data_IF_719449696586
#
_entry.id   IF_719449696586
#
_cell.length_a   1.000
_cell.length_b   1.000
_cell.length_c   1.000
_cell.angle_alpha   90.00
_cell.angle_beta   90.00
_cell.angle_gamma   90.00
#
_symmetry.space_group_name_H-M   'P 1'
#
loop_
_entity.id
_entity.type
_entity.pdbx_description
1 polymer ?
#
# COMPACT_ATOMS: atom_id res chain seq x y z
N UNK A 1 -8.78 -26.22 -2.67
CA UNK A 1 -7.78 -25.21 -3.13
C UNK A 1 -7.84 -24.19 -2.36
N UNK A 2 -6.92 -23.06 -1.59
CA UNK A 2 -7.15 -21.99 -1.32
C UNK A 2 -7.40 -20.99 -2.73
N UNK A 3 -8.51 -19.47 -2.75
CA UNK A 3 -8.77 -19.10 -3.68
C UNK A 3 -7.46 -18.32 -3.75
N UNK A 4 -6.22 -18.06 -4.02
CA UNK A 4 -5.39 -17.06 -3.53
C UNK A 4 -5.61 -16.10 -4.79
N UNK A 5 -6.21 -15.84 -6.25
CA UNK A 5 -6.65 -15.44 -7.12
C UNK A 5 -7.36 -14.34 -6.29
N UNK A 6 -8.47 -14.73 -5.60
CA UNK A 6 -9.66 -13.77 -5.18
C UNK A 6 -9.07 -13.03 -3.76
N UNK A 7 -8.36 -13.58 -3.14
CA UNK A 7 -7.17 -13.27 -1.98
C UNK A 7 -6.89 -11.94 -2.39
N UNK A 8 -5.66 -12.06 -3.62
CA UNK A 8 -4.95 -11.28 -4.31
C UNK A 8 -5.40 -9.90 -4.63
N UNK A 9 -6.60 -10.09 -5.18
CA UNK A 9 -7.44 -9.03 -5.23
C UNK A 9 -8.52 -7.78 -4.67
N UNK A 10 -8.37 -8.85 -2.99
CA UNK A 10 -9.29 -8.28 -1.93
C UNK A 10 -8.58 -8.05 -0.79
N UNK A 11 -7.34 -8.74 -0.72
CA UNK A 11 -5.93 -8.34 0.76
C UNK A 11 -5.17 -8.56 -0.63
N UNK A 12 -4.41 -7.45 -1.06
CA UNK A 12 -3.16 -8.15 -2.44
C UNK A 12 -2.20 -8.03 -1.09
N UNK A 13 -1.62 -7.52 0.32
CA UNK A 13 -1.08 -7.39 0.67
C UNK A 13 -0.87 -8.19 2.02
N UNK A 14 -2.22 -8.79 2.36
CA UNK A 14 -2.29 -10.00 3.41
C UNK A 14 -1.71 -10.71 2.84
N UNK A 15 -2.66 -11.14 1.60
CA UNK A 15 -1.91 -12.30 0.57
C UNK A 15 -0.57 -12.37 0.09
N UNK A 16 0.12 -11.66 0.00
CA UNK A 16 1.34 -11.25 -0.78
C UNK A 16 1.97 -11.99 0.45
N UNK A 17 2.22 -11.66 1.49
CA UNK A 17 2.61 -11.50 3.19
C UNK A 17 2.97 -13.12 3.53
N UNK A 18 1.47 -13.52 3.01
CA UNK A 18 1.64 -14.96 3.67
C UNK A 18 2.02 -15.81 2.29
N UNK A 19 1.96 -15.77 1.42
CA UNK A 19 3.24 -16.11 -0.18
C UNK A 19 4.06 -16.28 0.25
N UNK A 20 5.08 -15.23 1.28
CA UNK A 20 6.16 -15.28 0.66
C UNK A 20 6.23 -15.65 2.42
N UNK A 21 6.15 -15.78 3.62
CA UNK A 21 6.53 -16.81 4.38
C UNK A 21 6.05 -18.42 4.23
N UNK A 22 4.86 -18.82 3.64
CA UNK A 22 4.56 -20.04 2.82
C UNK A 22 5.65 -20.44 2.31
N UNK A 23 6.25 -19.80 1.25
CA UNK A 23 7.10 -20.22 0.22
C UNK A 23 9.45 -20.27 1.47
N UNK A 24 9.37 -19.26 2.27
CA UNK A 24 10.23 -19.97 2.95
C UNK A 24 10.19 -20.54 3.95
N UNK A 25 8.91 -21.16 4.58
CA UNK A 25 8.67 -22.01 4.98
C UNK A 25 9.02 -23.64 4.38
N UNK A 26 8.38 -23.47 2.73
CA UNK A 26 8.54 -24.65 2.46
C UNK A 26 9.87 -25.23 2.16
N UNK A 27 11.09 -24.32 1.57
CA UNK A 27 12.16 -24.77 1.77
C UNK A 27 12.78 -25.24 2.90
N UNK A 28 12.42 -24.07 4.15
CA UNK A 28 12.55 -24.26 5.63
C UNK A 28 12.85 -25.92 5.90
N UNK A 29 11.49 -26.36 5.85
CA UNK A 29 10.81 -27.86 5.71
C UNK A 29 10.79 -28.81 4.65
N UNK A 30 11.23 -28.77 3.74
CA UNK A 30 10.97 -29.66 2.74
C UNK A 30 10.06 -30.09 2.21
N UNK A 31 9.01 -29.02 2.62
CA UNK A 31 7.44 -29.55 2.30
C UNK A 31 7.10 -28.66 0.90
N UNK A 32 6.38 -29.50 -0.28
CA UNK A 32 6.11 -28.78 -1.22
C UNK A 32 5.28 -27.58 -1.03
N UNK A 33 5.36 -26.09 -1.35
CA UNK A 33 4.51 -24.93 -1.44
C UNK A 33 3.55 -24.93 -1.08
N UNK A 34 3.08 -25.77 -2.27
CA UNK A 34 1.56 -25.74 -2.71
C UNK A 34 0.97 -26.71 -1.71
N UNK A 35 1.34 -27.64 -0.94
CA UNK A 35 0.93 -28.63 0.24
C UNK A 35 0.88 -27.70 1.41
N UNK A 36 1.46 -26.72 1.93
CA UNK A 36 1.55 -25.56 3.13
C UNK A 36 0.56 -24.65 2.42
N UNK A 37 0.50 -24.17 1.52
CA UNK A 37 -0.66 -23.41 0.95
C UNK A 37 -1.97 -23.85 1.27
N UNK A 38 -2.22 -24.99 0.85
CA UNK A 38 -3.69 -25.82 1.05
C UNK A 38 -4.19 -25.79 2.40
N UNK A 39 -3.11 -26.09 3.34
CA UNK A 39 -3.18 -25.81 4.94
C UNK A 39 -3.24 -24.76 5.57
N UNK A 40 -2.30 -23.80 5.23
CA UNK A 40 -1.88 -22.51 6.40
C UNK A 40 -2.81 -21.31 5.68
N UNK A 41 -3.17 -20.72 4.28
CA UNK A 41 -3.75 -19.97 3.31
C UNK A 41 -4.53 -19.49 4.34
N UNK A 42 -5.96 -20.20 4.33
CA UNK A 42 -6.81 -19.36 4.91
C UNK A 42 -6.66 -18.80 6.14
N UNK A 43 -6.23 -19.65 7.42
CA UNK A 43 -5.93 -19.63 8.55
C UNK A 43 -5.15 -17.99 8.64
N UNK A 44 -3.97 -18.08 7.75
CA UNK A 44 -3.36 -17.05 8.32
C UNK A 44 -3.72 -15.88 7.53
N UNK A 45 -4.63 -15.94 6.09
CA UNK A 45 -5.64 -14.95 6.10
C UNK A 45 -6.85 -14.20 6.90
N UNK A 46 -7.34 -15.01 7.60
CA UNK A 46 -8.16 -14.46 8.35
C UNK A 46 -6.97 -14.30 9.94
N UNK A 47 -6.30 -14.65 10.19
CA UNK A 47 -5.60 -14.04 11.38
C UNK A 47 -4.80 -12.78 11.17
N UNK A 48 -4.37 -12.62 9.86
CA UNK A 48 -3.53 -11.46 9.12
C UNK A 48 -5.17 -10.39 9.12
N UNK A 49 -5.75 -10.50 8.41
CA UNK A 49 -6.92 -9.30 8.41
C UNK A 49 -7.15 -8.99 10.02
N UNK A 50 -7.42 -10.03 10.75
CA UNK A 50 -7.63 -9.37 12.12
C UNK A 50 -6.80 -8.42 12.86
N UNK A 51 -5.77 -9.02 13.24
CA UNK A 51 -4.86 -8.88 14.07
C UNK A 51 -3.73 -8.03 14.08
N UNK A 52 -3.12 -7.67 12.81
CA UNK A 52 -2.36 -6.93 12.30
C UNK A 52 -2.61 -5.55 11.77
N UNK A 53 -2.19 -4.45 12.72
CA UNK A 53 -1.78 -3.70 12.74
C UNK A 53 -1.17 -2.83 11.24
N UNK A 54 -2.01 -3.06 9.95
CA UNK A 54 -0.95 -2.86 8.38
C UNK A 54 0.16 -1.61 8.59
N UNK A 55 -0.34 -0.77 9.38
CA UNK A 55 0.97 0.91 9.71
C UNK A 55 2.63 0.13 10.02
N UNK A 56 1.99 -1.08 10.63
CA UNK A 56 3.43 -1.65 11.39
C UNK A 56 4.27 -2.46 10.94
N UNK A 57 4.07 -3.03 9.78
CA UNK A 57 4.62 -4.47 8.52
C UNK A 57 4.85 -3.93 7.37
N UNK A 58 3.79 -2.60 6.79
CA UNK A 58 4.35 -2.33 5.82
C UNK A 58 5.56 -1.27 5.37
N UNK A 59 6.08 -1.43 3.61
CA UNK A 59 6.73 -0.26 3.82
C UNK A 59 6.32 0.67 3.79
N UNK A 60 6.75 2.22 4.79
CA UNK A 60 6.38 3.70 4.39
C UNK A 60 6.55 3.38 2.73
N UNK A 61 5.45 4.24 3.04
CA UNK A 61 5.13 5.26 1.40
C UNK A 61 5.05 6.62 1.34
N UNK A 62 5.56 7.23 0.88
CA UNK A 62 6.23 8.74 1.58
C UNK A 62 5.41 9.92 0.15
N UNK A 63 4.26 10.19 1.16
CA UNK A 63 3.46 11.38 0.04
C UNK A 63 3.94 12.79 0.68
N UNK A 64 4.31 13.40 -0.56
CA UNK A 64 4.04 15.01 -0.62
C UNK A 64 2.59 15.12 -0.65
N UNK A 65 1.94 16.45 0.29
CA UNK A 65 0.89 16.56 0.29
C UNK A 65 1.09 18.25 0.31
N UNK A 66 0.76 19.43 -0.71
CA UNK A 66 0.58 20.78 -0.82
C UNK A 66 -0.02 21.40 -1.78
N UNK A 67 -1.12 21.85 -0.62
CA UNK A 67 -2.39 22.16 -1.52
C UNK A 67 -2.03 23.71 -1.49
N UNK A 68 -0.99 24.60 -2.43
CA UNK A 68 -0.81 25.78 -1.82
C UNK A 68 -1.71 27.27 -1.95
N UNK A 69 -2.87 27.11 -2.81
CA UNK A 69 -4.13 27.80 -2.68
C UNK A 69 -4.94 27.28 -1.76
N UNK A 70 -5.18 25.71 -0.98
CA UNK A 70 -6.59 25.43 -1.00
C UNK A 70 -6.08 24.34 0.58
N UNK A 71 -5.56 25.00 1.40
CA UNK A 71 -5.01 24.57 3.16
C UNK A 71 -6.14 23.51 3.59
N UNK A 72 -7.53 24.13 3.41
CA UNK A 72 -8.45 23.24 4.06
C UNK A 72 -9.16 21.82 3.51
N UNK A 73 -8.47 21.84 1.79
CA UNK A 73 -8.19 20.86 1.17
C UNK A 73 -7.26 19.53 1.54
N UNK A 74 -6.17 20.37 1.95
CA UNK A 74 -5.03 19.78 2.94
C UNK A 74 -5.13 18.72 3.49
N UNK A 75 -5.64 19.60 4.43
CA UNK A 75 -6.38 18.48 5.12
C UNK A 75 -7.55 17.30 5.80
N UNK A 76 -8.29 18.23 4.64
CA UNK A 76 -9.22 17.09 4.48
C UNK A 76 -8.13 15.40 3.63
N UNK A 77 -7.45 15.58 2.45
CA UNK A 77 -6.73 14.70 1.88
C UNK A 77 -6.13 14.07 3.18
N UNK A 78 -5.02 14.65 3.88
CA UNK A 78 -4.24 14.43 4.63
C UNK A 78 -5.57 13.09 5.95
N UNK A 79 -6.72 13.47 6.18
CA UNK A 79 -7.04 13.15 7.02
C UNK A 79 -7.58 11.37 6.36
N UNK A 80 -7.86 11.54 5.44
CA UNK A 80 -8.23 10.56 4.41
C UNK A 80 -7.20 9.55 4.15
N UNK A 81 -5.72 10.20 4.15
CA UNK A 81 -4.85 9.02 3.72
C UNK A 81 -4.24 8.38 5.07
N UNK A 82 -4.32 9.13 6.61
CA UNK A 82 -4.00 8.27 7.63
C UNK A 82 -5.42 7.31 8.20
N UNK A 83 -6.10 7.53 7.53
CA UNK A 83 -7.28 6.32 7.69
C UNK A 83 -7.36 5.36 6.72
N UNK A 84 -6.49 5.67 5.85
CA UNK A 84 -6.15 4.17 4.96
C UNK A 84 -5.87 3.13 5.57
N UNK A 85 -6.42 1.95 5.46
CA UNK A 85 -6.22 1.22 5.98
C UNK A 85 -4.82 -0.05 5.59
N UNK A 86 -5.07 0.08 4.10
CA UNK A 86 -4.20 -0.89 3.31
C UNK A 86 -2.81 -0.40 3.37
N UNK A 87 -2.09 0.53 3.57
CA UNK A 87 -0.94 1.24 2.86
C UNK A 87 -0.51 2.07 4.01
N UNK A 88 0.95 1.78 4.48
CA UNK A 88 1.54 2.65 5.15
C UNK A 88 1.49 4.24 5.18
N UNK A 89 0.90 5.06 4.69
CA UNK A 89 1.50 6.13 4.20
C UNK A 89 2.13 7.41 5.64
N UNK A 90 2.81 7.90 4.90
CA UNK A 90 3.66 8.48 5.61
C UNK A 90 3.82 10.10 4.95
N UNK A 91 2.65 10.96 5.26
CA UNK A 91 2.58 12.49 4.47
C UNK A 91 4.23 13.45 5.50
N UNK A 92 4.25 14.13 4.18
CA UNK A 92 5.51 14.82 4.42
C UNK A 92 4.90 16.19 3.71
N UNK A 93 4.85 17.85 4.12
CA UNK A 93 4.36 18.79 3.68
C UNK A 93 5.61 19.08 3.46
N UNK A 94 6.71 18.94 3.42
CA UNK A 94 8.00 19.42 2.58
C UNK A 94 8.36 18.76 1.32
N UNK A 95 9.23 19.16 0.52
CA UNK A 95 9.71 18.16 -0.38
C UNK A 95 10.92 17.24 0.01
N UNK A 96 10.20 15.97 -0.11
CA UNK A 96 11.96 15.41 0.36
C UNK A 96 12.23 13.92 -1.08
N UNK A 97 13.50 14.32 -0.87
CA UNK A 97 14.57 13.90 -2.15
C UNK A 97 13.98 12.64 -3.10
N UNK A 98 13.10 11.94 -1.83
CA UNK A 98 12.32 10.36 -1.94
C UNK A 98 10.65 10.12 -1.61
N UNK A 99 10.60 11.17 -2.37
CA UNK A 99 8.73 10.83 -2.34
C UNK A 99 8.44 9.68 -3.38
N UNK A 100 7.56 8.90 -3.14
CA UNK A 100 6.97 8.19 -4.02
C UNK A 100 5.57 8.55 -4.92
N UNK A 101 5.20 9.89 -3.83
CA UNK A 101 4.22 10.41 -4.64
C UNK A 101 3.90 11.59 -4.34
N UNK A 102 3.74 12.96 -5.34
CA UNK A 102 2.62 14.40 -4.61
C UNK A 102 1.26 14.20 -4.93
N UNK A 103 0.89 15.16 -4.05
CA UNK A 103 -0.17 15.38 -3.74
C UNK A 103 -1.14 17.00 -4.11
N UNK A 104 -1.11 17.58 -5.16
CA UNK A 104 -1.24 19.03 -5.14
C UNK A 104 -2.72 19.28 -6.14
N UNK A 105 -2.76 21.02 -6.02
CA UNK A 105 -3.61 21.55 -6.58
C UNK A 105 -2.98 21.97 -7.81
N UNK A 106 -2.10 21.89 -8.27
CA UNK A 106 -1.00 22.34 -8.88
C UNK A 106 -0.06 21.65 -9.26
N UNK A 107 0.60 21.35 -10.77
CA UNK A 107 2.09 20.67 -10.87
C UNK A 107 3.15 21.22 -10.59
N UNK A 108 3.81 20.58 -9.53
CA UNK A 108 5.09 21.05 -9.03
C UNK A 108 6.46 20.62 -9.64
N UNK A 109 7.28 22.07 -10.54
CA UNK A 109 8.30 21.78 -11.00
C UNK A 109 9.21 21.21 -10.17
N UNK A 110 9.58 20.47 -10.30
CA UNK A 110 11.23 19.89 -9.83
C UNK A 110 10.89 18.06 -8.77
N UNK A 111 9.93 17.83 -8.82
CA UNK A 111 9.46 16.79 -7.83
C UNK A 111 8.89 15.45 -9.80
N UNK A 112 10.24 15.47 -9.91
CA UNK A 112 10.76 14.39 -10.90
C UNK A 112 10.55 13.12 -11.03
N UNK A 113 10.62 12.81 -9.55
CA UNK A 113 10.63 11.35 -9.37
C UNK A 113 9.86 10.76 -8.64
N UNK A 114 9.09 11.84 -8.21
CA UNK A 114 7.79 11.26 -7.25
C UNK A 114 6.63 11.29 -8.22
N UNK A 115 5.48 10.06 -8.51
CA UNK A 115 4.20 10.09 -9.37
C UNK A 115 3.39 11.05 -9.15
N UNK A 116 2.98 11.94 -9.78
CA UNK A 116 1.57 12.95 -9.44
C UNK A 116 0.40 12.78 -9.41
N UNK A 117 -0.58 13.22 -8.47
CA UNK A 117 -1.70 13.49 -8.24
C UNK A 117 -2.15 14.26 -8.16
N UNK A 118 -2.92 15.54 -9.42
CA UNK A 118 -3.39 16.88 -9.11
C UNK A 118 -4.40 16.73 -8.72
N UNK A 119 -5.16 17.40 -7.97
CA UNK A 119 -6.59 17.47 -7.39
C UNK A 119 -6.71 18.77 -7.11
N UNK A 120 -7.45 19.18 -7.93
CA UNK A 120 -8.03 20.72 -7.10
C UNK A 120 -9.42 21.11 -6.40
N UNK A 121 -10.38 19.82 -6.14
CA UNK A 121 -11.32 19.25 -5.15
C UNK A 121 -11.02 18.39 -4.25
N UNK A 122 -11.96 17.71 -3.43
CA UNK A 122 -11.78 16.89 -2.76
C UNK A 122 -11.91 15.72 -3.84
N UNK A 123 -10.99 14.35 -3.74
CA UNK A 123 -11.27 13.01 -4.74
C UNK A 123 -12.27 12.70 -4.53
N UNK A 124 -13.28 12.61 -5.69
CA UNK A 124 -14.25 11.28 -5.59
C UNK A 124 -13.28 10.00 -5.38
N UNK A 125 -14.60 9.25 -4.94
CA UNK A 125 -14.13 7.36 -4.66
C UNK A 125 -13.06 7.11 -5.93
N UNK A 126 -13.55 7.68 -7.26
CA UNK A 126 -13.06 6.68 -8.33
C UNK A 126 -11.49 7.66 -8.34
N UNK A 127 -11.24 8.94 -8.04
CA UNK A 127 -10.17 9.44 -8.55
C UNK A 127 -8.97 9.21 -6.97
N UNK A 128 -9.40 8.81 -5.89
CA UNK A 128 -8.65 8.36 -5.09
C UNK A 128 -8.46 6.58 -4.69
N UNK A 129 -9.45 6.00 -5.45
CA UNK A 129 -8.92 4.92 -5.82
C UNK A 129 -7.51 4.49 -6.83
N UNK A 130 -7.30 5.64 -7.46
CA UNK A 130 -6.36 5.20 -8.45
C UNK A 130 -5.35 5.53 -7.80
N UNK A 131 -5.05 6.35 -6.57
CA UNK A 131 -4.26 6.87 -5.72
C UNK A 131 -3.93 5.47 -5.17
N UNK A 132 -5.05 4.89 -4.30
CA UNK A 132 -4.93 3.75 -3.49
C UNK A 132 -4.22 2.45 -4.52
N UNK A 133 -4.83 2.33 -5.47
CA UNK A 133 -4.15 1.13 -6.57
C UNK A 133 -2.36 1.22 -6.49
N UNK A 134 -1.91 2.39 -7.08
CA UNK A 134 -0.84 2.33 -7.39
C UNK A 134 0.45 2.73 -5.57
N UNK A 135 -0.45 3.38 -4.59
CA UNK A 135 0.12 2.86 -3.35
C UNK A 135 0.31 1.12 -2.91
N UNK A 136 -0.69 0.87 -3.55
CA UNK A 136 -0.82 -0.56 -2.62
C UNK A 136 -0.31 -1.64 -4.24
N UNK A 137 0.49 -1.59 -4.87
CA UNK A 137 1.24 -2.03 -6.31
C UNK A 137 2.45 -1.79 -5.63
N UNK A 138 3.09 -0.34 -5.12
CA UNK A 138 4.28 -0.10 -4.91
C UNK A 138 4.61 -0.71 -3.62
N UNK A 139 3.45 -1.34 -2.57
CA UNK A 139 3.46 -1.39 -1.23
C UNK A 139 3.80 -3.02 -1.51
N UNK A 140 3.21 -3.85 -2.26
CA UNK A 140 3.70 -5.15 -3.02
C UNK A 140 4.70 -5.32 -3.69
N UNK A 141 5.25 -4.29 -4.20
CA UNK A 141 6.36 -4.66 -5.15
C UNK A 141 7.84 -4.44 -4.42
N UNK A 142 7.96 -3.79 -3.39
CA UNK A 142 9.11 -3.78 -2.17
C UNK A 142 8.62 -4.77 -1.28
N UNK A 143 7.59 -5.40 -1.05
CA UNK A 143 7.80 -6.58 -0.09
C UNK A 143 8.34 -7.60 -0.86
N UNK A 144 8.19 -7.55 -2.21
CA UNK A 144 8.31 -8.63 -2.97
C UNK A 144 10.24 -8.29 -3.67
N UNK A 145 10.55 -7.40 -3.54
CA UNK A 145 11.70 -6.65 -4.08
C UNK A 145 12.81 -6.95 -3.01
N UNK A 146 13.24 -7.89 -1.87
CA UNK A 146 13.64 -8.55 -0.80
C UNK A 146 14.52 -8.81 -1.44
N UNK A 147 15.42 -9.11 -2.05
CA UNK A 147 16.85 -10.08 -1.85
C UNK A 147 18.08 -9.26 -1.45
#
# INVERSE_FOLDING_TARGET
>A
MPDVVRAKRRFPIQTQIILTVVAKLAVALGIPEQALLNVLFEEYLTAMIQTVATKKLLPKIKVIVDMNNLPSLEALIVSRLEQTPLVNIVVSHEAVPQADFYISDIEIAGLKNATPFIWSHYPDENEFNKFLEKATDLTVHRMTATD
#
